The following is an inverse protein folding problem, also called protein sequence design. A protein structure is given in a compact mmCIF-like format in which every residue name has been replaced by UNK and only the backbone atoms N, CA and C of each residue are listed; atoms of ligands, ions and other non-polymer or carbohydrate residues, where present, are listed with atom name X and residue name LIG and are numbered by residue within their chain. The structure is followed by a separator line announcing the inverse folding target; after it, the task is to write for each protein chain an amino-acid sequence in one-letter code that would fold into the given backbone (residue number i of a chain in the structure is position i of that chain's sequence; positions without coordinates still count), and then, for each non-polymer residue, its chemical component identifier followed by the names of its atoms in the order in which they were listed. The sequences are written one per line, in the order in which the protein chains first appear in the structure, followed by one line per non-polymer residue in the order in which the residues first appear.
data_IF_793643811959
#
_entry.id   IF_793643811959
#
_cell.length_a   1.000
_cell.length_b   1.000
_cell.length_c   1.000
_cell.angle_alpha   90.00
_cell.angle_beta   90.00
_cell.angle_gamma   90.00
#
_symmetry.space_group_name_H-M   'P 1'
#
loop_
_entity.id
_entity.type
_entity.pdbx_description
1 polymer ?
#
# COMPACT_ATOMS: atom_id res chain seq x y z
N UNK A 1 -13.70 0.22 30.22
CA UNK A 1 -12.98 -0.51 31.61
C UNK A 1 -12.91 -1.97 30.95
N UNK A 2 -11.53 -1.99 30.44
CA UNK A 2 -10.98 -3.68 29.84
C UNK A 2 -10.07 -3.28 30.59
N UNK A 3 -9.03 -4.25 31.41
CA UNK A 3 -8.17 -4.93 31.43
C UNK A 3 -6.79 -5.04 30.99
N UNK A 4 -6.15 -4.76 30.72
CA UNK A 4 -4.88 -4.74 29.87
C UNK A 4 -4.09 -5.55 31.15
N UNK A 5 -3.67 -7.30 30.59
CA UNK A 5 -2.33 -7.82 31.37
C UNK A 5 -1.60 -8.28 30.45
N UNK A 6 -0.46 -7.50 30.95
CA UNK A 6 0.88 -7.39 30.70
C UNK A 6 1.40 -8.92 31.30
N UNK A 7 2.10 -9.44 30.26
CA UNK A 7 2.67 -10.90 31.00
C UNK A 7 4.18 -10.50 30.75
N UNK A 8 5.16 -10.19 31.36
CA UNK A 8 7.01 -9.82 30.98
C UNK A 8 6.87 -11.23 31.15
N UNK A 9 7.94 -12.10 30.48
CA UNK A 9 8.57 -13.20 30.72
C UNK A 9 10.33 -12.82 29.99
N UNK A 10 11.07 -12.43 31.21
CA UNK A 10 12.80 -12.30 30.54
C UNK A 10 13.29 -13.62 30.81
N UNK A 11 13.81 -14.10 29.88
CA UNK A 11 14.72 -15.32 30.05
C UNK A 11 15.57 -15.09 29.36
N UNK A 12 17.09 -14.53 30.74
CA UNK A 12 18.34 -14.31 30.40
C UNK A 12 18.91 -15.87 30.27
N UNK A 13 19.45 -16.03 29.15
CA UNK A 13 20.38 -17.29 29.25
C UNK A 13 22.04 -16.34 28.63
N UNK A 14 22.64 -16.06 29.91
CA UNK A 14 24.44 -16.13 29.19
C UNK A 14 24.94 -17.33 29.42
N UNK A 15 25.94 -17.97 28.32
CA UNK A 15 26.65 -19.06 27.98
C UNK A 15 28.02 -18.98 26.83
N UNK A 16 28.94 -18.36 28.17
CA UNK A 16 30.55 -18.44 27.71
C UNK A 16 31.07 -19.15 27.33
N UNK A 17 31.19 -19.73 25.92
CA UNK A 17 32.72 -20.77 26.17
C UNK A 17 33.35 -20.46 24.95
N UNK A 18 34.59 -20.36 25.21
CA UNK A 18 35.53 -19.95 24.18
C UNK A 18 36.37 -21.26 24.00
N UNK A 19 36.48 -22.13 23.35
CA UNK A 19 37.62 -22.67 22.68
C UNK A 19 38.40 -22.40 21.47
N UNK A 20 39.64 -21.70 21.95
CA UNK A 20 40.60 -21.48 20.36
C UNK A 20 41.12 -22.71 20.17
N UNK A 21 41.25 -23.47 18.81
CA UNK A 21 42.35 -24.48 18.52
C UNK A 21 42.59 -23.81 17.56
N UNK A 22 44.01 -24.09 17.75
CA UNK A 22 45.08 -23.54 16.90
C UNK A 22 45.54 -24.89 15.71
N UNK A 23 45.63 -24.88 14.67
CA UNK A 23 45.83 -25.95 13.90
C UNK A 23 47.18 -25.18 13.07
N UNK A 24 48.63 -26.06 12.55
CA UNK A 24 49.37 -25.54 12.03
C UNK A 24 49.32 -25.35 10.71
N UNK A 25 49.35 -24.38 9.57
CA UNK A 25 49.41 -23.82 8.67
C UNK A 25 50.34 -24.77 7.79
N UNK A 26 49.81 -26.00 6.95
CA UNK A 26 51.18 -26.46 5.87
C UNK A 26 50.65 -25.95 4.47
N UNK A 27 51.05 -24.80 4.64
CA UNK A 27 51.01 -24.50 3.09
C UNK A 27 51.56 -25.56 1.83
N UNK A 28 49.99 -25.32 1.15
CA UNK A 28 50.10 -26.32 -0.43
C UNK A 28 49.72 -25.28 -1.13
N UNK A 29 50.90 -25.41 -1.83
CA UNK A 29 50.36 -23.86 -3.00
C UNK A 29 49.17 -24.51 -3.91
N UNK A 30 48.42 -23.09 -3.82
CA UNK A 30 47.04 -23.22 -4.54
C UNK A 30 46.91 -23.89 -5.88
N UNK A 31 46.34 -24.39 -6.49
CA UNK A 31 46.11 -24.69 -7.97
C UNK A 31 45.25 -23.75 -8.58
N UNK A 32 45.59 -23.09 -9.54
CA UNK A 32 44.19 -22.40 -10.17
C UNK A 32 42.96 -23.34 -10.41
N UNK A 33 41.89 -22.95 -9.56
CA UNK A 33 40.94 -23.58 -10.15
C UNK A 33 39.86 -22.71 -10.86
N UNK A 34 40.09 -22.52 -12.20
CA UNK A 34 39.70 -21.38 -12.78
C UNK A 34 38.35 -22.65 -14.06
N UNK A 35 37.97 -23.10 -13.04
CA UNK A 35 36.67 -24.09 -13.72
C UNK A 35 35.27 -23.33 -13.55
N UNK A 36 35.52 -21.82 -14.11
CA UNK A 36 34.13 -20.87 -14.69
C UNK A 36 33.12 -22.12 -15.24
N UNK A 37 32.93 -23.47 -14.77
CA UNK A 37 31.50 -23.48 -15.40
C UNK A 37 30.41 -22.51 -15.20
N UNK A 38 29.66 -22.37 -16.71
CA UNK A 38 28.51 -21.27 -16.37
C UNK A 38 27.72 -21.41 -15.51
N UNK A 39 27.38 -20.46 -14.91
CA UNK A 39 26.24 -20.75 -13.41
C UNK A 39 25.02 -21.47 -14.34
N UNK A 40 24.31 -22.23 -13.09
CA UNK A 40 23.28 -22.91 -13.37
C UNK A 40 22.00 -21.40 -13.96
N UNK A 41 21.40 -21.67 -14.34
CA UNK A 41 19.92 -21.13 -14.97
C UNK A 41 19.21 -21.13 -13.78
N UNK A 42 18.57 -19.64 -13.24
CA UNK A 42 18.11 -19.25 -12.53
C UNK A 42 16.52 -20.28 -12.30
N UNK A 43 16.84 -20.93 -10.51
CA UNK A 43 15.74 -21.29 -10.45
C UNK A 43 14.25 -20.81 -10.71
N UNK A 44 12.79 -21.37 -10.62
CA UNK A 44 11.66 -20.89 -10.32
C UNK A 44 11.19 -20.25 -9.83
N UNK A 45 11.96 -20.38 -8.27
CA UNK A 45 11.88 -19.93 -7.35
C UNK A 45 12.37 -18.15 -6.90
N UNK A 46 11.45 -17.40 -6.93
CA UNK A 46 11.40 -15.90 -6.81
C UNK A 46 11.72 -15.43 -5.68
N UNK A 47 12.66 -15.34 -4.56
CA UNK A 47 13.19 -14.67 -3.40
C UNK A 47 13.21 -13.60 -3.02
N UNK A 48 12.03 -13.08 -2.34
CA UNK A 48 12.07 -11.39 -2.14
C UNK A 48 12.66 -11.03 -0.90
N UNK A 49 13.32 -10.34 -1.14
CA UNK A 49 14.12 -9.92 0.74
C UNK A 49 13.79 -8.26 0.09
N UNK A 50 14.74 -7.53 1.61
CA UNK A 50 14.19 -6.08 1.25
C UNK A 50 15.63 -5.84 0.13
N UNK A 51 16.41 -6.25 -0.22
CA UNK A 51 17.34 -5.94 -1.58
C UNK A 51 16.50 -5.65 -2.91
N UNK A 52 15.52 -6.32 -2.94
CA UNK A 52 14.65 -6.31 -4.10
C UNK A 52 13.46 -5.12 -4.14
N UNK A 53 13.34 -4.88 -2.79
CA UNK A 53 12.38 -3.62 -2.48
C UNK A 53 12.37 -2.26 -3.62
N UNK A 54 11.22 -1.95 -3.93
CA UNK A 54 11.53 -0.53 -4.50
C UNK A 54 11.16 0.35 -3.06
N UNK A 55 11.44 1.48 -3.07
CA UNK A 55 11.09 2.68 -2.33
C UNK A 55 10.24 3.10 -2.73
N UNK A 56 9.36 3.92 -1.99
CA UNK A 56 8.49 4.99 -2.02
C UNK A 56 8.40 5.87 -1.01
N UNK A 57 8.15 7.27 -1.29
CA UNK A 57 7.93 7.91 -0.27
C UNK A 57 6.76 9.44 -0.65
N UNK A 58 5.67 9.82 -0.24
CA UNK A 58 4.95 10.62 -0.44
C UNK A 58 4.96 11.62 0.91
N UNK A 59 4.61 13.21 -0.20
CA UNK A 59 4.11 14.13 1.01
C UNK A 59 2.55 14.38 0.91
N UNK A 60 1.67 14.53 1.68
CA UNK A 60 0.29 14.98 1.84
C UNK A 60 0.07 16.35 2.10
N UNK A 61 -0.47 17.15 1.14
CA UNK A 61 -1.12 18.46 2.02
C UNK A 61 -2.58 18.18 1.91
N UNK A 62 -3.27 18.61 3.18
CA UNK A 62 -4.35 18.42 3.15
C UNK A 62 -5.64 19.55 3.66
N UNK A 63 -6.49 20.26 3.14
CA UNK A 63 -7.70 21.31 3.66
C UNK A 63 -7.85 20.73 4.99
N UNK A 64 -7.99 21.78 5.95
CA UNK A 64 -8.28 21.55 6.92
C UNK A 64 -10.08 22.65 7.20
N UNK A 65 -11.34 22.27 7.92
CA UNK A 65 -12.43 22.45 7.68
C UNK A 65 -12.85 22.69 9.19
N UNK A 66 -13.03 23.64 9.54
CA UNK A 66 -13.74 23.98 10.72
C UNK A 66 -15.23 23.42 10.48
N UNK A 67 -16.14 22.73 10.86
CA UNK A 67 -17.39 22.32 10.96
C UNK A 67 -18.71 22.23 12.33
N UNK A 68 -19.92 22.72 12.00
CA UNK A 68 -20.38 22.46 13.04
C UNK A 68 -20.75 20.66 13.62
N UNK A 69 -20.36 21.20 14.70
CA UNK A 69 -20.57 19.58 15.48
C UNK A 69 -22.08 19.38 15.41
N UNK A 70 -21.83 17.57 16.13
CA UNK A 70 -23.45 17.07 16.26
C UNK A 70 -24.30 17.66 14.94
N UNK A 71 -23.70 18.28 13.56
CA UNK A 71 -24.85 17.78 12.84
C UNK A 71 -24.28 17.19 11.41
N UNK A 72 -25.30 16.76 10.25
CA UNK A 72 -24.69 15.90 9.48
C UNK A 72 -24.17 17.25 8.24
N UNK A 73 -22.79 17.02 7.80
CA UNK A 73 -22.43 17.71 6.71
C UNK A 73 -22.33 16.91 5.19
N UNK A 74 -22.44 18.07 4.71
CA UNK A 74 -22.58 18.08 2.98
C UNK A 74 -20.97 17.52 3.01
N UNK A 75 -20.28 17.04 2.32
CA UNK A 75 -19.29 16.56 1.54
C UNK A 75 -19.42 17.22 0.21
N UNK A 76 -18.67 17.83 -0.55
CA UNK A 76 -18.76 18.49 -1.44
C UNK A 76 -17.81 18.73 -2.39
N UNK A 77 -17.48 17.59 -3.73
CA UNK A 77 -16.46 17.71 -5.01
C UNK A 77 -16.90 18.28 -6.05
N UNK A 78 -17.40 18.98 -6.01
CA UNK A 78 -18.11 19.32 -7.39
C UNK A 78 -16.95 20.64 -8.19
N UNK A 79 -15.70 21.28 -7.36
CA UNK A 79 -15.19 21.80 -7.90
C UNK A 79 -13.31 20.94 -7.80
N UNK A 80 -13.70 19.58 -8.07
CA UNK A 80 -12.66 19.04 -8.29
C UNK A 80 -12.52 18.71 -9.48
N UNK A 81 -11.65 19.27 -10.40
CA UNK A 81 -11.21 19.17 -11.83
C UNK A 81 -9.93 18.19 -11.98
N UNK A 82 -8.80 18.58 -11.14
CA UNK A 82 -7.69 17.84 -10.29
C UNK A 82 -7.54 16.98 -9.34
N UNK A 83 -7.15 15.71 -9.44
CA UNK A 83 -7.33 15.00 -7.99
C UNK A 83 -6.15 15.79 -7.43
N UNK A 84 -5.58 15.31 -6.19
CA UNK A 84 -4.64 15.52 -5.34
C UNK A 84 -3.08 14.95 -5.71
N UNK A 85 -3.24 13.82 -6.60
CA UNK A 85 -1.94 13.76 -7.43
C UNK A 85 -1.65 14.34 -8.66
N UNK A 86 -2.59 15.66 -8.88
CA UNK A 86 -2.06 16.32 -10.40
C UNK A 86 -2.76 15.94 -11.31
N UNK A 87 -3.67 15.08 -11.43
CA UNK A 87 -4.31 14.50 -12.17
C UNK A 87 -5.67 14.61 -12.87
N UNK A 88 -5.96 15.01 -14.14
CA UNK A 88 -7.04 15.71 -14.73
C UNK A 88 -8.30 14.29 -14.27
N UNK A 89 -8.81 14.84 -13.79
CA UNK A 89 -10.56 13.71 -13.08
C UNK A 89 -11.65 14.33 -13.18
N UNK A 90 -12.82 14.35 -13.85
CA UNK A 90 -14.19 14.46 -13.63
C UNK A 90 -14.43 14.27 -12.24
N UNK A 91 -14.86 15.09 -11.49
CA UNK A 91 -15.79 15.02 -10.20
C UNK A 91 -17.16 13.67 -9.89
N UNK A 92 -17.90 13.68 -11.16
CA UNK A 92 -18.60 12.60 -10.76
C UNK A 92 -17.86 10.97 -10.91
N UNK A 93 -16.54 11.05 -11.60
CA UNK A 93 -16.09 9.46 -11.51
C UNK A 93 -15.91 8.89 -10.11
N UNK A 94 -15.73 9.44 -9.37
CA UNK A 94 -15.42 9.13 -7.56
C UNK A 94 -16.80 8.14 -7.42
N UNK A 95 -16.13 7.05 -7.15
CA UNK A 95 -17.15 5.74 -6.56
C UNK A 95 -17.52 5.91 -5.37
N UNK A 96 -16.63 6.10 -4.45
CA UNK A 96 -16.60 5.41 -2.86
C UNK A 96 -15.70 7.01 -1.72
N UNK A 97 -16.71 7.00 -1.30
CA UNK A 97 -16.27 7.66 0.13
C UNK A 97 -15.51 6.95 1.22
N UNK A 98 -14.47 7.37 1.91
CA UNK A 98 -14.19 6.95 3.44
C UNK A 98 -14.05 8.11 4.22
N UNK A 99 -14.87 7.91 5.26
CA UNK A 99 -14.93 9.02 6.52
C UNK A 99 -13.92 7.58 7.53
N UNK A 100 -13.27 8.53 8.39
CA UNK A 100 -12.30 8.21 10.00
C UNK A 100 -12.16 9.01 10.54
N UNK A 101 -12.99 8.57 11.85
CA UNK A 101 -12.40 9.18 12.77
C UNK A 101 -10.79 8.57 13.52
N UNK A 102 -10.16 9.91 13.81
CA UNK A 102 -8.94 9.44 14.11
C UNK A 102 -8.88 10.52 15.48
N UNK A 103 -7.91 9.39 16.64
CA UNK A 103 -6.88 10.20 17.52
C UNK A 103 -6.01 11.38 16.99
N UNK A 104 -5.71 11.67 16.25
CA UNK A 104 -4.92 12.81 15.53
C UNK A 104 -5.20 14.07 15.42
N UNK A 105 -4.27 15.12 15.27
CA UNK A 105 -4.01 16.00 15.24
C UNK A 105 -4.19 16.19 13.25
N UNK A 106 -4.78 17.29 12.76
CA UNK A 106 -4.69 17.36 11.29
C UNK A 106 -3.33 17.22 10.24
N UNK A 107 -2.12 17.61 11.15
CA UNK A 107 -0.54 16.91 10.91
C UNK A 107 -0.38 15.76 10.89
N UNK A 108 -1.00 15.13 11.75
CA UNK A 108 -0.61 14.08 12.06
C UNK A 108 -1.24 12.84 11.04
N UNK A 109 -2.18 13.36 10.25
CA UNK A 109 -3.29 12.78 9.41
C UNK A 109 -2.53 12.76 7.93
N UNK A 110 -1.73 13.68 8.12
CA UNK A 110 -0.81 14.06 6.37
C UNK A 110 0.45 13.12 6.46
N UNK A 111 1.20 13.01 7.86
CA UNK A 111 2.33 11.95 8.08
C UNK A 111 1.77 10.50 7.78
N UNK A 112 -0.08 10.13 8.49
CA UNK A 112 -0.13 9.11 8.22
C UNK A 112 -0.59 8.90 6.97
N UNK A 113 -1.02 9.39 6.16
CA UNK A 113 -1.27 9.15 4.67
C UNK A 113 -0.34 8.78 3.73
N UNK A 114 1.24 9.59 4.24
CA UNK A 114 2.18 9.22 3.62
C UNK A 114 2.82 7.89 3.66
N UNK A 115 2.89 7.09 5.15
CA UNK A 115 3.05 6.09 4.77
C UNK A 115 2.23 4.96 5.16
N UNK A 116 0.46 5.23 4.53
CA UNK A 116 -0.31 3.89 4.70
C UNK A 116 -0.61 3.81 6.12
N UNK A 117 -0.74 4.55 7.02
CA UNK A 117 -0.90 3.96 8.40
C UNK A 117 -2.35 4.91 8.88
N UNK A 118 -3.04 5.11 8.04
CA UNK A 118 -4.15 5.27 8.59
C UNK A 118 -5.65 4.18 9.44
N UNK A 119 -4.49 3.10 8.62
CA UNK A 119 -5.74 1.89 10.21
C UNK A 119 -4.84 1.40 11.36
N UNK A 120 -3.70 2.39 11.64
CA UNK A 120 -3.12 1.99 12.53
C UNK A 120 -4.21 2.40 14.42
N UNK A 121 -3.49 2.03 15.62
CA UNK A 121 -4.21 2.13 16.44
C UNK A 121 -5.33 2.95 17.02
N UNK A 122 -4.70 3.93 16.06
CA UNK A 122 -5.18 5.45 16.67
C UNK A 122 -6.80 5.99 15.70
N UNK A 123 -6.97 5.07 14.52
CA UNK A 123 -8.12 4.66 14.03
C UNK A 123 -9.22 4.57 14.78
N UNK A 124 -10.01 5.22 15.33
CA UNK A 124 -11.31 4.84 16.14
C UNK A 124 -12.21 4.16 15.48
N UNK A 125 -12.71 4.75 14.42
CA UNK A 125 -13.80 3.84 13.63
C UNK A 125 -13.29 4.64 11.88
N UNK A 126 -14.20 3.37 11.30
CA UNK A 126 -14.02 4.19 9.75
C UNK A 126 -15.29 3.82 9.27
N UNK A 127 -16.13 4.74 8.29
CA UNK A 127 -17.29 4.18 7.73
C UNK A 127 -16.81 4.41 5.92
N UNK A 128 -17.58 3.80 5.12
CA UNK A 128 -17.87 4.53 3.88
C UNK A 128 -19.08 4.53 2.96
N UNK A 129 -19.20 5.14 1.94
CA UNK A 129 -20.33 5.43 1.10
C UNK A 129 -19.83 5.21 -0.34
N UNK A 130 -21.04 4.39 -0.87
CA UNK A 130 -20.80 4.98 -2.25
C UNK A 130 -21.10 6.18 -3.01
N UNK A 131 -21.01 6.64 -4.00
CA UNK A 131 -20.97 7.86 -4.45
C UNK A 131 -21.91 8.14 -5.23
N UNK A 132 -22.27 7.00 -6.18
CA UNK A 132 -23.01 7.03 -7.43
C UNK A 132 -23.10 7.71 -8.81
N UNK A 133 -22.03 8.12 -9.03
CA UNK A 133 -21.95 9.25 -9.83
C UNK A 133 -21.90 10.90 -9.32
N UNK A 134 -22.25 10.88 -7.88
CA UNK A 134 -22.97 11.90 -7.81
C UNK A 134 -21.46 13.08 -7.46
N UNK A 135 -21.79 14.34 -7.09
CA UNK A 135 -20.25 15.42 -6.55
C UNK A 135 -20.48 15.84 -5.28
N UNK A 136 -21.55 15.28 -4.69
CA UNK A 136 -21.55 15.75 -3.38
C UNK A 136 -22.21 14.46 -2.39
N UNK A 137 -22.29 13.89 -1.14
CA UNK A 137 -22.88 13.45 0.03
C UNK A 137 -22.87 13.90 1.26
N UNK A 138 -24.11 13.19 2.19
CA UNK A 138 -23.65 14.00 3.17
C UNK A 138 -23.29 12.65 4.04
N UNK A 139 -22.45 13.21 5.35
CA UNK A 139 -21.36 11.84 6.37
C UNK A 139 -22.37 11.15 6.73
N UNK A 140 -23.81 11.16 6.74
CA UNK A 140 -24.72 10.16 7.01
C UNK A 140 -24.81 9.04 6.03
N UNK A 141 -24.61 9.14 4.79
CA UNK A 141 -24.61 7.79 3.77
C UNK A 141 -23.30 7.39 3.92
N UNK A 142 -22.72 7.31 4.92
CA UNK A 142 -21.53 6.44 5.28
C UNK A 142 -21.88 5.14 6.42
N UNK A 143 -21.39 3.95 5.99
CA UNK A 143 -21.83 3.14 6.98
C UNK A 143 -20.70 2.33 7.38
N UNK A 144 -20.63 1.56 8.45
CA UNK A 144 -19.45 1.01 8.84
C UNK A 144 -19.75 -0.60 10.12
N UNK A 145 -19.44 -1.44 9.68
CA UNK A 145 -19.76 -2.66 10.61
C UNK A 145 -21.16 -2.95 10.25
N UNK A 146 -22.13 -2.77 9.70
CA UNK A 146 -23.45 -2.74 9.54
C UNK A 146 -23.94 -1.84 10.01
N UNK A 147 -23.71 -0.36 10.49
CA UNK A 147 -24.34 0.80 11.32
C UNK A 147 -23.85 1.84 10.19
N UNK A 148 -25.02 2.62 10.47
CA UNK A 148 -25.04 3.83 9.74
C UNK A 148 -23.99 4.65 10.63
N UNK A 149 -23.58 5.65 10.00
CA UNK A 149 -22.87 7.13 10.37
C UNK A 149 -24.03 7.93 11.12
N UNK A 150 -23.82 7.73 12.78
CA UNK A 150 -24.87 9.10 12.92
C UNK A 150 -24.18 10.11 13.20
N UNK A 151 -23.74 11.38 13.01
CA UNK A 151 -23.07 12.54 12.96
C UNK A 151 -23.56 13.27 14.00
N UNK A 152 -24.58 13.78 14.63
CA UNK A 152 -25.47 13.93 15.84
C UNK A 152 -24.72 13.24 16.79
N UNK A 153 -24.82 12.33 16.99
CA UNK A 153 -23.93 11.37 18.17
C UNK A 153 -21.99 11.08 17.82
N UNK A 154 -21.95 11.04 16.78
CA UNK A 154 -20.35 10.92 16.51
C UNK A 154 -19.52 12.30 16.17
N UNK A 155 -20.22 12.98 15.67
CA UNK A 155 -19.36 14.11 15.47
C UNK A 155 -19.33 15.17 15.97
N UNK A 156 -18.28 14.70 17.30
CA UNK A 156 -18.20 15.84 18.43
C UNK A 156 -17.33 16.75 18.29
N UNK A 157 -16.78 17.89 19.08
CA UNK A 157 -15.95 18.63 19.38
C UNK A 157 -15.36 17.91 20.35
N UNK A 158 -13.98 17.46 19.80
CA UNK A 158 -12.68 16.79 20.81
C UNK A 158 -11.47 17.22 20.69
N UNK A 159 -10.60 17.81 21.52
CA UNK A 159 -9.14 18.13 21.37
C UNK A 159 -8.84 16.87 21.14
N UNK A 160 -7.46 16.71 20.25
CA UNK A 160 -6.71 15.91 19.53
C UNK A 160 -7.43 14.68 18.80
N UNK A 161 -8.51 15.16 18.47
CA UNK A 161 -9.26 14.49 17.46
C UNK A 161 -9.58 14.81 16.45
N UNK A 162 -9.38 14.24 15.12
CA UNK A 162 -9.81 15.21 13.68
C UNK A 162 -10.66 13.73 12.88
N UNK A 163 -11.69 14.24 11.93
CA UNK A 163 -11.83 13.59 11.10
C UNK A 163 -11.48 13.84 9.21
N UNK A 164 -10.94 12.89 9.40
CA UNK A 164 -10.74 12.39 7.65
C UNK A 164 -11.88 12.21 6.80
N UNK A 165 -11.95 12.65 5.66
CA UNK A 165 -12.93 12.24 4.66
C UNK A 165 -12.00 12.15 3.32
N UNK A 166 -12.06 11.01 2.81
CA UNK A 166 -11.64 10.95 1.64
C UNK A 166 -12.64 10.79 0.58
N UNK A 167 -11.97 10.94 -0.66
CA UNK A 167 -13.32 10.45 -2.09
C UNK A 167 -12.07 9.65 -3.23
N UNK A 168 -12.47 8.57 -3.58
CA UNK A 168 -11.90 8.18 -4.29
C UNK A 168 -11.93 6.84 -5.82
N UNK A 169 -11.17 6.24 -6.07
CA UNK A 169 -11.72 5.19 -7.00
C UNK A 169 -12.04 4.22 -6.47
N UNK A 170 -12.74 2.84 -6.89
CA UNK A 170 -13.09 1.64 -6.62
C UNK A 170 -11.77 0.86 -7.16
N UNK A 171 -11.21 0.12 -6.40
CA UNK A 171 -10.49 -1.06 -7.29
C UNK A 171 -10.75 -2.36 -6.33
N UNK A 172 -12.31 -3.28 -7.17
CA UNK A 172 -12.52 -3.88 -6.08
C UNK A 172 -12.95 -3.77 -4.73
N UNK A 173 -12.17 -4.30 -3.85
CA UNK A 173 -12.55 -3.59 -2.18
C UNK A 173 -12.08 -2.84 -1.95
N UNK A 174 -10.96 -2.27 -2.65
CA UNK A 174 -9.97 -1.25 -2.23
C UNK A 174 -10.48 0.53 -2.51
N UNK A 175 -9.99 1.07 -2.14
CA UNK A 175 -10.27 2.84 -2.33
C UNK A 175 -8.92 3.58 -2.70
N UNK A 176 -9.09 3.63 -3.51
CA UNK A 176 -7.83 4.50 -3.77
C UNK A 176 -7.99 5.87 -3.94
N UNK A 177 -7.43 6.80 -2.42
CA UNK A 177 -8.09 7.79 -2.40
C UNK A 177 -6.85 8.90 -2.91
N UNK A 178 -8.17 10.10 -3.57
CA UNK A 178 -7.47 10.66 -4.67
C UNK A 178 -7.61 12.55 -4.49
N UNK A 179 -8.38 12.13 -3.16
CA UNK A 179 -8.51 13.96 -2.81
C UNK A 179 -9.13 13.63 -1.45
N UNK A 180 -9.09 14.34 -0.42
CA UNK A 180 -9.33 14.47 1.28
C UNK A 180 -9.30 15.99 1.85
N UNK A 181 -10.10 16.32 2.96
CA UNK A 181 -10.38 16.52 3.54
C UNK A 181 -10.13 16.34 5.58
N UNK A 182 -9.73 17.74 5.50
CA UNK A 182 -9.45 17.25 7.71
C UNK A 182 -10.40 18.17 8.35
N UNK A 183 -11.87 17.32 8.93
CA UNK A 183 -12.75 18.43 9.72
C UNK A 183 -12.46 18.36 10.85
N UNK A 184 -12.36 19.68 11.34
CA UNK A 184 -12.54 19.25 12.61
C UNK A 184 -14.01 20.28 13.75
N UNK A 185 -14.70 19.09 14.23
CA UNK A 185 -16.01 19.74 14.64
C UNK A 185 -16.13 20.65 15.92
N UNK A 186 -16.97 21.81 15.89
CA UNK A 186 -16.90 22.87 16.86
C UNK A 186 -18.43 23.01 16.88
N UNK A 187 -18.43 23.06 18.56
CA UNK A 187 -19.72 23.42 18.83
C UNK A 187 -20.52 24.94 18.57
N UNK A 188 -19.76 25.71 18.47
CA UNK A 188 -20.08 26.85 18.18
C UNK A 188 -19.80 27.67 16.54
N UNK A 189 -19.25 26.08 15.73
CA UNK A 189 -19.34 26.38 14.02
C UNK A 189 -20.71 26.60 13.81
N UNK A 190 -20.83 27.15 12.69
CA UNK A 190 -22.22 27.45 11.77
C UNK A 190 -22.12 26.83 10.63
N UNK A 191 -20.62 26.37 9.75
CA UNK A 191 -20.68 25.18 8.53
C UNK A 191 -21.11 24.16 8.65
N UNK A 192 -22.12 23.66 7.45
CA UNK A 192 -22.69 22.59 7.31
C UNK A 192 -21.92 21.92 6.25
N UNK A 193 -21.34 22.40 5.43
CA UNK A 193 -20.43 21.77 4.29
C UNK A 193 -18.97 22.10 4.21
N UNK A 194 -18.21 21.08 3.88
CA UNK A 194 -16.60 20.86 3.67
C UNK A 194 -16.75 20.45 2.23
N UNK A 195 -16.10 21.37 1.75
CA UNK A 195 -15.65 21.34 -0.04
C UNK A 195 -14.29 20.85 -0.19
N UNK A 196 -14.12 19.73 -1.40
CA UNK A 196 -13.16 19.47 -2.00
C UNK A 196 -12.69 19.97 -3.17
N UNK A 197 -11.88 21.00 -3.41
CA UNK A 197 -11.69 21.59 -4.72
C UNK A 197 -10.57 21.35 -5.30
N UNK A 198 -10.43 21.54 -6.32
CA UNK A 198 -9.17 21.22 -6.77
C UNK A 198 -7.75 22.73 -6.25
N UNK A 199 -6.67 22.14 -5.77
CA UNK A 199 -5.80 22.76 -5.09
C UNK A 199 -5.90 22.94 -3.47
N UNK A 200 -6.77 22.10 -2.64
CA UNK A 200 -7.31 22.23 -1.65
C UNK A 200 -6.24 21.45 -1.06
N UNK A 201 -6.12 20.26 -1.51
CA UNK A 201 -4.96 19.59 -0.60
C UNK A 201 -4.16 18.98 -2.00
N UNK A 202 -2.90 18.01 -2.33
CA UNK A 202 -2.41 17.95 -2.94
C UNK A 202 -1.43 16.97 -2.39
N UNK A 203 -0.86 16.12 -2.79
CA UNK A 203 0.06 14.67 -2.79
C UNK A 203 1.08 14.69 -4.00
N UNK A 204 2.17 14.71 -3.56
CA UNK A 204 3.67 14.32 -4.26
C UNK A 204 3.91 12.46 -4.19
N UNK A 205 4.37 12.47 -4.36
CA UNK A 205 5.39 10.77 -4.62
C UNK A 205 6.76 11.03 -5.29
N UNK A 206 7.85 10.28 -4.66
CA UNK A 206 8.97 9.40 -5.61
C UNK A 206 8.72 8.24 -4.96
N UNK A 207 8.99 7.21 -6.22
CA UNK A 207 9.25 5.80 -6.50
C UNK A 207 10.66 5.41 -6.89
N UNK A 208 11.46 4.51 -6.77
CA UNK A 208 12.11 3.78 -7.11
C UNK A 208 12.22 2.42 -7.43
N UNK A 209 12.77 1.69 -8.10
CA UNK A 209 12.74 -0.07 -8.15
C UNK A 209 14.51 -0.06 -7.30
N UNK A 210 14.79 -1.27 -6.99
CA UNK A 210 15.94 -1.52 -6.59
C UNK A 210 16.99 -1.62 -7.89
N UNK A 211 18.05 -1.58 -7.82
CA UNK A 211 19.25 -2.31 -8.96
C UNK A 211 19.10 -3.39 -9.08
N UNK A 212 18.67 -4.24 -7.58
CA UNK A 212 18.80 -5.69 -7.85
C UNK A 212 17.40 -6.51 -7.92
N UNK A 213 17.13 -7.00 -8.82
CA UNK A 213 15.82 -7.67 -9.97
C UNK A 213 16.15 -9.20 -9.32
N UNK A 214 14.90 -9.78 -9.24
CA UNK A 214 14.41 -11.05 -9.36
C UNK A 214 14.83 -11.46 -10.30
N UNK A 215 15.52 -12.86 -10.69
CA UNK A 215 15.71 -13.79 -12.04
C UNK A 215 15.03 -15.04 -11.72
N UNK A 216 14.51 -14.94 -13.26
CA UNK A 216 13.75 -16.36 -13.38
C UNK A 216 14.07 -16.88 -15.05
N UNK A 217 13.57 -18.02 -15.29
CA UNK A 217 14.00 -18.24 -17.21
C UNK A 217 12.64 -18.54 -17.68
N UNK A 218 12.63 -18.64 -18.72
CA UNK A 218 11.35 -18.85 -19.56
C UNK A 218 10.41 -19.90 -18.97
N UNK A 219 9.13 -19.87 -18.86
CA UNK A 219 8.29 -21.20 -18.97
C UNK A 219 9.02 -22.43 -18.21
N UNK A 220 8.80 -21.86 -16.81
CA UNK A 220 8.64 -23.12 -15.89
C UNK A 220 6.92 -23.78 -15.32
N UNK A 221 7.29 -24.71 -15.04
CA UNK A 221 5.80 -25.59 -15.21
C UNK A 221 5.62 -25.01 -13.73
N UNK A 222 6.44 -24.30 -12.60
CA UNK A 222 5.90 -24.21 -11.77
C UNK A 222 6.81 -22.90 -11.38
N UNK A 223 6.16 -21.34 -10.76
CA UNK A 223 6.79 -20.43 -9.81
C UNK A 223 6.34 -20.25 -8.88
N UNK A 224 7.23 -20.07 -7.99
CA UNK A 224 7.06 -19.36 -7.07
C UNK A 224 7.73 -18.38 -6.26
N UNK A 225 6.86 -17.30 -5.53
CA UNK A 225 7.23 -16.05 -4.73
C UNK A 225 7.19 -16.68 -3.12
N UNK A 226 8.80 -16.20 -3.04
CA UNK A 226 8.84 -15.97 -1.34
C UNK A 226 9.55 -14.72 -0.75
N UNK A 227 8.91 -14.16 -0.48
CA UNK A 227 8.80 -13.23 0.44
C UNK A 227 8.97 -13.08 1.76
N UNK A 228 9.02 -14.43 2.69
CA UNK A 228 9.25 -14.01 3.97
C UNK A 228 10.80 -13.69 4.28
N UNK A 229 11.48 -12.88 2.99
CA UNK A 229 12.65 -12.47 4.13
C UNK A 229 12.79 -10.93 4.12
N UNK A 230 11.10 -10.58 3.40
CA UNK A 230 11.14 -9.02 3.49
C UNK A 230 10.97 -8.36 5.75
N UNK A 231 11.58 -7.80 5.27
CA UNK A 231 11.46 -6.69 7.10
C UNK A 231 11.25 -5.77 7.03
N UNK A 232 11.05 -4.99 5.68
CA UNK A 232 10.65 -3.57 5.59
C UNK A 232 9.95 -3.09 4.62
N UNK A 233 8.68 -2.65 4.61
CA UNK A 233 7.96 -2.41 3.44
C UNK A 233 8.80 -1.26 2.20
N UNK A 234 7.82 -0.79 1.70
CA UNK A 234 7.98 0.10 0.68
C UNK A 234 8.01 1.37 1.26
N UNK A 235 7.29 2.01 2.36
CA UNK A 235 7.08 2.80 3.15
C UNK A 235 8.48 3.23 3.51
N UNK A 236 9.44 2.11 4.12
CA UNK A 236 10.40 2.60 5.46
C UNK A 236 10.32 2.28 6.65
N UNK A 237 8.84 1.27 6.75
CA UNK A 237 8.48 1.02 8.13
C UNK A 237 8.63 -0.58 8.34
N UNK A 238 8.95 -1.18 9.61
CA UNK A 238 8.67 -2.52 9.19
C UNK A 238 7.33 -3.34 8.66
N UNK A 239 7.72 -4.26 7.90
CA UNK A 239 6.73 -4.77 7.40
C UNK A 239 5.65 -5.62 7.77
N UNK A 240 4.43 -5.06 7.39
CA UNK A 240 3.17 -6.08 8.24
C UNK A 240 2.54 -6.48 7.79
N UNK A 241 2.80 -7.85 7.65
CA UNK A 241 2.47 -9.35 6.83
C UNK A 241 1.11 -9.15 7.12
N UNK A 242 0.14 -8.82 7.84
CA UNK A 242 -0.96 -8.88 8.12
C UNK A 242 -2.10 -7.38 7.07
N UNK A 243 -1.49 -6.32 6.38
CA UNK A 243 -1.88 -5.73 5.34
C UNK A 243 -1.48 -6.27 3.91
N UNK A 244 -0.61 -7.39 3.73
CA UNK A 244 -0.38 -8.14 2.53
C UNK A 244 -1.30 -9.35 2.41
N UNK A 245 -2.27 -8.78 1.63
CA UNK A 245 -3.22 -9.66 1.29
C UNK A 245 -3.52 -10.08 -0.09
N UNK A 246 -2.88 -9.18 -0.72
CA UNK A 246 -3.31 -9.26 -2.61
C UNK A 246 -1.86 -9.86 -3.02
N UNK A 247 -1.31 -10.44 -3.90
CA UNK A 247 -0.30 -10.82 -4.54
C UNK A 247 -0.70 -10.05 -6.04
N UNK A 248 0.22 -9.59 -6.97
CA UNK A 248 -0.08 -9.00 -8.15
C UNK A 248 0.90 -9.45 -9.02
N UNK A 249 0.94 -9.49 -10.22
CA UNK A 249 2.40 -9.77 -11.57
C UNK A 249 1.41 -8.98 -12.40
N UNK A 250 2.62 -8.13 -12.83
CA UNK A 250 1.94 -6.73 -14.11
C UNK A 250 2.82 -7.37 -14.62
N UNK A 251 2.45 -7.15 -16.09
CA UNK A 251 3.57 -7.00 -17.33
C UNK A 251 3.21 -5.62 -18.48
N UNK A 252 4.08 -5.13 -18.82
CA UNK A 252 4.32 -4.08 -19.62
C UNK A 252 5.36 -4.48 -20.87
N UNK A 253 4.63 -3.37 -22.02
CA UNK A 253 5.25 -3.77 -23.47
C UNK A 253 6.70 -3.75 -23.38
N UNK A 254 7.48 -4.82 -24.60
CA UNK A 254 9.00 -4.54 -24.87
C UNK A 254 9.39 -2.87 -24.63
N UNK A 255 10.49 -2.68 -24.05
CA UNK A 255 11.08 -1.58 -23.91
C UNK A 255 10.94 -0.17 -22.70
N UNK A 256 9.24 -0.70 -21.81
CA UNK A 256 9.34 0.04 -20.70
C UNK A 256 10.54 -0.10 -19.55
N UNK A 257 11.11 1.04 -19.32
CA UNK A 257 12.18 0.91 -18.41
C UNK A 257 11.58 0.83 -16.84
N UNK A 258 11.59 0.28 -15.94
CA UNK A 258 11.31 0.40 -15.01
C UNK A 258 11.24 1.63 -14.33
N UNK A 259 11.72 2.22 -14.67
CA UNK A 259 12.12 4.07 -13.72
C UNK A 259 10.94 4.74 -14.63
N UNK A 260 10.00 4.44 -15.51
CA UNK A 260 9.08 4.46 -16.32
C UNK A 260 7.80 4.43 -15.69
N UNK A 261 8.02 2.89 -14.87
CA UNK A 261 6.92 2.33 -13.88
C UNK A 261 6.66 3.11 -12.70
N UNK A 262 7.65 3.67 -12.18
CA UNK A 262 8.11 4.50 -11.02
C UNK A 262 7.30 5.44 -10.98
N UNK A 263 7.25 6.39 -11.96
CA UNK A 263 6.58 7.82 -12.17
C UNK A 263 5.11 7.21 -12.49
N UNK A 264 4.47 6.07 -12.70
CA UNK A 264 3.23 5.56 -12.95
C UNK A 264 2.89 4.89 -11.61
N UNK A 265 3.21 4.81 -10.34
CA UNK A 265 2.94 3.76 -9.19
C UNK A 265 1.55 3.80 -8.95
N UNK A 266 0.50 4.72 -9.64
CA UNK A 266 -1.00 4.84 -9.31
C UNK A 266 -1.44 4.49 -10.11
N UNK A 267 -0.85 3.89 -10.96
CA UNK A 267 -1.31 3.64 -12.63
C UNK A 267 -0.96 2.41 -13.40
N UNK A 268 -0.30 1.74 -12.58
CA UNK A 268 0.22 0.16 -13.04
C UNK A 268 -0.63 -0.79 -13.35
N UNK A 269 -1.82 -0.79 -12.78
CA UNK A 269 -2.89 -1.61 -13.08
C UNK A 269 -3.68 -1.31 -14.92
N UNK A 270 -3.44 0.04 -15.05
CA UNK A 270 -4.59 0.26 -16.14
C UNK A 270 -3.47 0.61 -17.16
N UNK A 271 -2.12 0.58 -16.94
CA UNK A 271 -0.88 0.67 -17.92
C UNK A 271 -0.44 -0.64 -18.56
N UNK A 272 -0.71 -1.47 -17.28
CA UNK A 272 -0.35 -2.96 -17.80
C UNK A 272 -1.23 -3.41 -19.13
N UNK A 273 0.12 -4.09 -19.53
CA UNK A 273 -0.60 -5.11 -20.63
C UNK A 273 -1.13 -6.42 -20.14
N UNK A 274 -0.82 -6.73 -19.54
CA UNK A 274 -1.05 -8.19 -17.95
C UNK A 274 -1.22 -8.12 -16.72
N UNK A 275 -2.06 -8.43 -16.02
CA UNK A 275 -2.77 -7.90 -14.78
C UNK A 275 -3.04 -9.59 -14.00
N UNK A 276 -2.47 -10.01 -13.47
CA UNK A 276 -2.72 -11.18 -12.73
C UNK A 276 -2.70 -11.32 -11.30
N UNK A 277 -3.75 -11.17 -10.55
CA UNK A 277 -3.58 -11.12 -8.99
C UNK A 277 -3.89 -12.69 -8.34
N UNK A 278 -3.87 -12.28 -6.89
CA UNK A 278 -3.89 -14.04 -6.00
C UNK A 278 -4.13 -13.73 -4.29
N UNK A 279 -5.55 -13.71 -4.14
CA UNK A 279 -5.56 -13.35 -2.50
C UNK A 279 -4.48 -14.53 -1.99
N UNK A 280 -3.91 -13.78 -1.10
CA UNK A 280 -2.65 -14.68 -0.12
C UNK A 280 -3.08 -14.59 0.74
N UNK A 281 -3.88 -13.45 1.48
CA UNK A 281 -4.71 -13.56 3.02
C UNK A 281 -3.28 -13.41 4.36
N UNK A 282 -2.45 -12.27 4.14
CA UNK A 282 -1.28 -12.48 5.41
C UNK A 282 -0.07 -13.75 4.95
N UNK A 283 0.03 -14.77 3.96
CA UNK A 283 0.95 -15.38 3.48
C UNK A 283 1.77 -14.93 3.17
N UNK A 284 2.97 -15.46 2.87
CA UNK A 284 4.53 -14.68 2.92
C UNK A 284 5.16 -15.60 1.78
N UNK A 285 4.29 -16.60 0.82
CA UNK A 285 4.57 -17.48 -0.07
C UNK A 285 3.38 -18.06 -1.23
N UNK A 286 3.75 -17.75 -2.37
CA UNK A 286 2.93 -18.39 -3.30
C UNK A 286 2.92 -18.86 -4.13
N UNK A 287 2.31 -19.88 -4.98
CA UNK A 287 2.15 -20.47 -6.28
C UNK A 287 1.74 -19.39 -7.29
N UNK A 288 2.11 -19.12 -8.44
CA UNK A 288 2.19 -18.11 -9.10
C UNK A 288 0.81 -18.44 -9.98
N UNK A 289 1.10 -19.98 -10.54
CA UNK A 289 0.04 -20.17 -11.58
C UNK A 289 -1.49 -20.24 -11.06
N UNK A 290 -1.72 -20.40 -9.69
CA UNK A 290 -2.96 -19.65 -9.87
C UNK A 290 -3.50 -18.43 -9.38
N UNK A 291 -2.47 -17.25 -9.90
CA UNK A 291 -2.77 -16.25 -10.35
C UNK A 291 -3.84 -16.00 -11.26
N UNK A 292 -5.05 -14.96 -10.94
CA UNK A 292 -5.80 -15.20 -12.54
C UNK A 292 -6.26 -13.50 -12.62
N UNK A 293 -5.95 -13.23 -14.32
CA UNK A 293 -6.58 -11.92 -14.54
C UNK A 293 -7.98 -11.48 -14.27
N UNK A 294 -8.90 -10.50 -15.02
CA UNK A 294 -9.66 -9.93 -14.76
C UNK A 294 -10.81 -10.97 -15.82
N UNK A 295 -10.22 -11.80 -16.44
CA UNK A 295 -11.39 -12.72 -17.43
C UNK A 295 -11.21 -13.89 -16.44
N UNK A 296 -10.45 -14.21 -15.71
CA UNK A 296 -10.29 -15.93 -14.82
C UNK A 296 -9.21 -16.64 -15.59
N UNK A 297 -8.07 -15.80 -16.64
CA UNK A 297 -7.27 -16.77 -17.13
C UNK A 297 -6.01 -16.96 -16.09
N UNK A 298 -5.34 -18.12 -16.15
CA UNK A 298 -4.18 -18.30 -14.88
C UNK A 298 -3.21 -17.61 -15.50
N UNK A 299 -2.44 -17.15 -14.58
CA UNK A 299 -1.04 -16.10 -15.65
C UNK A 299 -0.41 -17.42 -16.24
N UNK A 300 0.25 -17.14 -17.35
CA UNK A 300 0.53 -17.75 -18.75
C UNK A 300 2.20 -17.93 -17.73
N UNK A 301 3.22 -17.29 -16.87
CA UNK A 301 4.22 -17.68 -16.88
C UNK A 301 5.22 -16.52 -17.43
N UNK A 302 6.42 -15.85 -17.06
CA UNK A 302 7.33 -15.31 -17.45
C UNK A 302 7.86 -15.38 -18.76
N UNK A 303 8.01 -14.28 -19.81
CA UNK A 303 8.83 -14.52 -21.08
C UNK A 303 9.55 -13.63 -21.13
N UNK A 304 10.42 -13.40 -21.91
CA UNK A 304 11.85 -12.63 -22.01
C UNK A 304 11.49 -11.08 -22.76
N UNK A 305 9.71 -11.21 -22.99
CA UNK A 305 9.18 -10.11 -23.83
C UNK A 305 9.07 -8.98 -22.84
N UNK A 306 9.40 -7.92 -22.46
CA UNK A 306 8.41 -6.74 -21.60
C UNK A 306 9.19 -6.55 -20.09
N UNK A 307 8.50 -6.14 -19.53
CA UNK A 307 8.93 -5.50 -18.30
C UNK A 307 7.68 -6.43 -17.24
N UNK A 308 8.44 -6.80 -16.37
CA UNK A 308 7.36 -7.78 -15.02
C UNK A 308 8.13 -7.58 -14.16
N UNK A 309 6.53 -7.14 -13.20
CA UNK A 309 6.74 -6.32 -11.95
C UNK A 309 5.83 -7.41 -10.88
N UNK A 310 6.32 -8.12 -9.93
CA UNK A 310 5.91 -8.86 -9.10
C UNK A 310 5.78 -8.07 -7.70
N UNK A 311 4.41 -7.93 -6.82
CA UNK A 311 4.12 -7.03 -5.23
C UNK A 311 3.32 -7.86 -5.07
N UNK A 312 3.46 -7.49 -3.56
CA UNK A 312 1.98 -7.24 -2.76
C UNK A 312 1.10 -5.98 -2.15
N UNK A 313 0.19 -6.36 -2.68
CA UNK A 313 -1.04 -4.81 -2.09
C UNK A 313 -1.80 -5.48 -0.68
N UNK A 314 -2.62 -3.92 -0.28
CA UNK A 314 -3.12 -3.95 0.77
C UNK A 314 -4.41 -3.72 0.25
N UNK A 315 -5.23 -4.62 0.21
CA UNK A 315 -6.67 -4.38 -0.40
C UNK A 315 -7.61 -3.41 0.12
N UNK A 316 -7.50 -3.52 1.68
CA UNK A 316 -8.12 -2.57 2.36
C UNK A 316 -7.31 -1.22 2.90
N UNK A 317 -6.23 -0.84 2.28
CA UNK A 317 -5.36 0.49 2.83
C UNK A 317 -6.03 1.22 1.84
N UNK A 318 -5.80 3.02 2.33
CA UNK A 318 -6.01 3.65 1.96
C UNK A 318 -5.21 3.99 0.78
N UNK A 319 -3.55 4.02 0.65
CA UNK A 319 -2.92 4.24 -0.27
C UNK A 319 -2.97 2.84 -1.07
N UNK A 320 -3.16 3.86 -2.31
CA UNK A 320 -2.76 3.33 -3.70
C UNK A 320 -1.37 2.44 -4.13
N UNK A 321 -0.98 2.61 -3.42
CA UNK A 321 0.80 1.92 -3.74
C UNK A 321 1.16 0.30 -2.56
N UNK A 322 1.70 -0.24 -3.88
CA UNK A 322 1.82 -1.75 -2.47
C UNK A 322 2.89 -1.52 -1.59
N UNK A 323 2.62 -2.59 -0.78
CA UNK A 323 3.32 -2.83 0.46
C UNK A 323 5.03 -3.29 -0.11
N UNK A 324 5.07 -4.13 -1.58
CA UNK A 324 6.34 -4.16 -1.68
C UNK A 324 6.12 -4.21 -3.24
N UNK A 325 7.62 -4.56 -3.88
CA UNK A 325 7.20 -4.68 -5.55
C UNK A 325 9.05 -4.76 -5.92
N UNK A 326 9.06 -5.44 -6.85
CA UNK A 326 10.10 -6.07 -7.31
C UNK A 326 10.06 -6.07 -8.74
N UNK A 327 11.05 -5.61 -9.67
CA UNK A 327 10.98 -6.02 -11.05
C UNK A 327 11.71 -7.30 -10.93
N UNK A 328 11.22 -8.09 -12.49
CA UNK A 328 11.13 -9.84 -12.41
C UNK A 328 12.27 -9.81 -13.89
N UNK A 329 13.25 -10.31 -13.89
CA UNK A 329 13.82 -10.08 -14.80
C UNK A 329 14.02 -12.21 -16.04
N UNK A 330 13.81 -12.02 -17.25
CA UNK A 330 13.90 -13.13 -16.99
C UNK A 330 14.99 -13.70 -18.07
N UNK A 331 15.96 -14.78 -17.93
CA UNK A 331 16.75 -14.79 -18.69
C UNK A 331 17.08 -15.86 -19.50
#
# INVERSE_FOLDING_TARGET
MRQLVALLVVGACAGDKDTTSIVPDTGAAALPTGDTAPPDPPGPDLVVTDAHNYSYSATWSLPVRGVRARQDIVIDWSGLDVDAWGSPRQPSTYERMVVLELGWLPTDVEIALAIDDLHGPETVSSWTAELSGGVFADLSEASGGGYPLEPANLLLEQQGKSWFVGIGMADGDRIDVRAGVVLLPDDQGTELRAEISTGDGSASYVGSFSDTVLQTSEIHELFTADWRGLSTSAYGTPYDRFLADELFIGHWADGTPPEALAGQLLELRSTASGWWTLDVGGAQSARLEIARDAQGNNFPGFTAGGTWVLGVRCRTCLGPVPQWMSVVEVL
#
